data_IF_395149420037
#
_entry.id   IF_395149420037
#
_cell.length_a   1.000
_cell.length_b   1.000
_cell.length_c   1.000
_cell.angle_alpha   90.00
_cell.angle_beta   90.00
_cell.angle_gamma   90.00
#
_symmetry.space_group_name_H-M   'P 1'
#
loop_
_entity.id
_entity.type
_entity.pdbx_description
1 polymer ?
#
# COMPACT_ATOMS: atom_id res chain seq x y z
N UNK A 1 37.53 26.91 8.98
CA UNK A 1 36.58 26.49 10.29
C UNK A 1 35.36 26.24 10.12
N UNK A 2 34.50 26.94 9.61
CA UNK A 2 32.92 27.03 9.75
C UNK A 2 32.63 25.83 9.04
N UNK A 3 32.74 25.01 7.68
CA UNK A 3 32.35 24.12 6.91
C UNK A 3 32.79 22.76 7.64
N UNK A 4 34.01 22.21 8.92
CA UNK A 4 34.20 21.54 9.59
C UNK A 4 32.91 20.95 10.60
N UNK A 5 32.17 21.93 11.03
CA UNK A 5 31.26 21.87 11.64
C UNK A 5 30.10 20.49 11.40
N UNK A 6 29.51 19.72 12.24
CA UNK A 6 28.81 18.58 11.68
C UNK A 6 27.20 18.99 11.90
N UNK A 7 26.83 20.08 12.24
CA UNK A 7 25.57 20.69 12.36
C UNK A 7 25.69 21.71 10.99
N UNK A 8 26.60 21.99 10.03
CA UNK A 8 26.29 22.20 8.31
C UNK A 8 26.66 21.03 7.70
N UNK A 9 27.17 19.62 7.81
CA UNK A 9 27.30 19.10 6.85
C UNK A 9 25.63 18.43 6.61
N UNK A 10 25.15 18.36 8.11
CA UNK A 10 23.47 17.76 8.77
C UNK A 10 22.33 18.79 7.85
N UNK A 11 22.82 19.69 7.41
CA UNK A 11 22.18 21.46 7.48
C UNK A 11 22.39 20.95 5.67
N UNK A 12 23.26 20.88 4.87
CA UNK A 12 23.33 20.09 3.81
C UNK A 12 23.06 19.28 3.23
N UNK A 13 22.88 18.70 3.60
CA UNK A 13 21.94 17.03 3.70
C UNK A 13 20.66 17.40 3.34
N UNK A 14 19.94 17.86 4.57
CA UNK A 14 18.64 18.47 4.28
C UNK A 14 18.80 19.42 3.57
N UNK A 15 18.93 20.16 2.71
CA UNK A 15 19.09 20.89 1.61
C UNK A 15 19.15 20.45 0.22
N UNK A 16 19.99 19.14 -0.14
CA UNK A 16 19.96 18.92 -0.94
C UNK A 16 18.52 17.96 -0.80
N UNK A 17 18.06 17.35 -0.47
CA UNK A 17 16.75 16.50 -0.38
C UNK A 17 15.59 17.35 -0.33
N UNK A 18 15.72 18.58 0.10
CA UNK A 18 14.52 19.44 -0.21
C UNK A 18 14.27 19.62 -1.17
N UNK A 19 15.54 19.96 -2.27
CA UNK A 19 15.50 20.65 -3.39
C UNK A 19 15.17 19.12 -4.86
N UNK A 20 16.26 18.06 -4.44
CA UNK A 20 15.69 16.95 -5.00
C UNK A 20 14.73 16.53 -5.18
N UNK A 21 13.94 16.68 -3.92
CA UNK A 21 12.73 15.45 -3.67
C UNK A 21 11.16 16.13 -3.33
N UNK A 22 11.08 17.36 -2.95
CA UNK A 22 10.42 18.27 -2.39
C UNK A 22 9.04 17.42 -1.54
N UNK A 23 9.89 16.96 -0.36
CA UNK A 23 8.49 16.39 0.26
C UNK A 23 8.01 16.57 1.28
N UNK A 24 6.74 16.31 0.86
CA UNK A 24 5.75 16.86 1.19
C UNK A 24 4.98 16.59 2.70
N UNK A 25 5.42 15.21 2.93
CA UNK A 25 5.43 14.64 4.52
C UNK A 25 6.29 14.36 5.39
N UNK A 26 6.72 14.84 6.12
CA UNK A 26 7.23 14.87 7.54
C UNK A 26 7.72 13.29 7.67
N UNK A 27 7.09 12.08 7.24
CA UNK A 27 7.13 10.51 7.77
C UNK A 27 8.41 10.29 6.20
N UNK A 28 7.84 10.74 4.68
CA UNK A 28 8.55 10.79 3.84
C UNK A 28 10.02 11.30 3.97
N UNK A 29 9.62 12.73 4.03
CA UNK A 29 11.30 13.19 4.52
C UNK A 29 11.97 12.45 5.23
N UNK A 30 12.07 12.23 6.64
CA UNK A 30 12.74 11.11 7.34
C UNK A 30 13.30 10.01 6.82
N UNK A 31 11.98 9.39 5.65
CA UNK A 31 13.01 8.32 4.86
C UNK A 31 13.70 8.31 4.32
N UNK A 32 13.53 9.27 3.33
CA UNK A 32 14.51 10.09 1.94
C UNK A 32 15.96 10.64 3.20
N UNK A 33 16.04 10.97 4.31
CA UNK A 33 17.01 11.17 5.45
C UNK A 33 17.86 10.09 5.31
N UNK A 34 17.38 8.91 6.03
CA UNK A 34 17.74 7.77 6.43
C UNK A 34 17.91 7.08 5.12
N UNK A 35 17.80 7.07 3.63
CA UNK A 35 18.18 6.64 2.55
C UNK A 35 19.41 7.01 2.36
N UNK A 36 19.14 8.08 2.29
CA UNK A 36 20.31 9.30 1.68
C UNK A 36 21.52 8.64 2.34
N UNK A 37 21.62 8.71 3.68
CA UNK A 37 22.56 8.16 4.53
C UNK A 37 22.91 7.09 4.19
N UNK A 38 22.37 6.04 4.56
CA UNK A 38 22.64 4.74 4.14
C UNK A 38 23.05 4.33 2.70
N UNK A 39 22.79 5.07 1.92
CA UNK A 39 23.57 5.21 0.40
C UNK A 39 25.31 5.48 0.50
N UNK A 40 25.33 6.60 1.23
CA UNK A 40 26.22 7.57 1.52
C UNK A 40 27.81 6.74 2.09
N UNK A 41 26.59 5.93 3.28
CA UNK A 41 27.85 4.99 3.75
C UNK A 41 28.03 3.44 3.34
N UNK A 42 27.33 3.01 2.27
CA UNK A 42 27.66 2.17 1.39
C UNK A 42 28.97 2.49 0.24
N UNK A 43 28.85 3.90 -0.14
CA UNK A 43 29.37 4.33 -1.14
C UNK A 43 30.60 4.92 0.08
N UNK A 44 30.69 5.07 0.65
CA UNK A 44 32.15 5.18 1.73
C UNK A 44 32.94 4.08 2.12
N UNK A 45 31.74 3.11 2.42
CA UNK A 45 32.63 1.92 3.17
C UNK A 45 32.64 0.85 1.87
N UNK A 46 32.10 1.13 0.36
CA UNK A 46 32.64 0.89 -0.49
C UNK A 46 34.33 1.38 -1.09
N UNK A 47 34.28 2.73 -1.11
CA UNK A 47 35.72 3.73 -1.92
C UNK A 47 36.49 3.38 -0.39
N UNK A 48 36.07 3.47 0.85
CA UNK A 48 37.46 2.92 1.80
C UNK A 48 38.06 1.35 1.35
N UNK A 49 36.83 0.78 1.64
CA UNK A 49 37.26 -1.13 1.47
C UNK A 49 38.47 -1.04 0.27
N UNK A 50 37.90 -0.84 -0.61
CA UNK A 50 38.91 -0.26 -1.90
C UNK A 50 40.50 -0.11 -1.95
N UNK A 51 40.48 1.42 -0.58
CA UNK A 51 41.43 1.98 -0.93
C UNK A 51 42.65 1.29 -0.08
N UNK A 52 41.54 0.76 0.75
CA UNK A 52 42.65 -0.33 1.62
C UNK A 52 43.54 -1.83 1.42
N UNK A 53 42.30 -2.38 0.03
CA UNK A 53 43.34 -3.12 -0.47
C UNK A 53 43.56 -3.09 -1.46
N UNK A 54 44.12 -1.73 -2.18
CA UNK A 54 45.12 -1.68 -3.20
C UNK A 54 46.44 -0.92 -2.58
N UNK A 55 46.34 -1.01 -1.04
CA UNK A 55 47.44 -0.98 -0.26
C UNK A 55 47.73 1.07 -0.77
N UNK A 56 46.67 1.73 -0.37
CA UNK A 56 46.89 3.34 -0.33
C UNK A 56 47.86 3.77 0.56
N UNK A 57 48.62 4.50 0.33
CA UNK A 57 49.48 5.14 1.30
C UNK A 57 48.91 5.65 2.29
N UNK A 58 48.81 4.84 3.59
CA UNK A 58 48.10 5.61 4.76
C UNK A 58 49.34 6.31 5.30
N UNK A 59 49.46 7.31 5.41
CA UNK A 59 50.27 8.41 6.22
C UNK A 59 49.82 8.06 7.73
N UNK A 60 50.65 7.63 8.85
CA UNK A 60 49.98 7.07 9.81
C UNK A 60 50.63 8.31 10.94
N UNK A 61 50.21 9.45 11.08
CA UNK A 61 50.78 10.53 11.99
C UNK A 61 49.87 11.30 13.12
N UNK A 62 50.49 10.81 14.72
CA UNK A 62 49.77 10.43 15.62
C UNK A 62 48.58 10.20 16.06
N UNK A 63 48.34 9.01 15.60
CA UNK A 63 47.23 8.06 15.92
C UNK A 63 45.86 8.61 14.10
N UNK A 64 46.29 9.68 13.49
CA UNK A 64 45.31 9.82 12.62
C UNK A 64 45.81 9.74 11.33
N UNK A 65 45.00 8.76 10.97
CA UNK A 65 45.22 8.54 9.56
C UNK A 65 44.76 9.11 8.55
N UNK A 66 45.72 9.84 7.88
CA UNK A 66 45.54 10.59 6.56
C UNK A 66 46.05 9.78 5.22
N UNK A 67 44.24 9.90 4.19
CA UNK A 67 44.19 9.82 2.89
C UNK A 67 44.96 11.07 2.22
N UNK A 68 46.77 10.75 2.17
CA UNK A 68 46.84 12.25 1.10
C UNK A 68 46.45 12.27 -0.31
N UNK A 69 46.23 11.44 -0.92
CA UNK A 69 45.88 11.18 -2.28
C UNK A 69 45.10 9.95 -2.95
N UNK A 70 43.49 10.60 -2.65
CA UNK A 70 42.44 9.04 -3.32
C UNK A 70 42.48 9.01 -4.79
N UNK A 71 43.06 7.95 -5.33
CA UNK A 71 43.36 7.90 -7.10
C UNK A 71 41.54 7.98 -7.45
N UNK A 72 41.04 8.86 -8.65
CA UNK A 72 39.61 8.78 -9.35
C UNK A 72 39.40 7.62 -9.60
N UNK A 73 40.00 6.92 -10.10
CA UNK A 73 40.32 5.13 -10.74
C UNK A 73 39.48 4.65 -9.62
N UNK A 74 39.77 4.34 -8.30
CA UNK A 74 38.80 3.81 -6.62
C UNK A 74 37.90 4.42 -6.66
N UNK A 75 37.38 6.06 -6.90
CA UNK A 75 36.36 6.31 -7.16
C UNK A 75 35.30 5.80 -7.89
N UNK A 76 35.50 5.54 -9.04
CA UNK A 76 34.74 4.89 -9.99
C UNK A 76 34.44 3.85 -9.79
N UNK A 77 35.50 3.07 -9.71
CA UNK A 77 35.16 1.55 -9.29
C UNK A 77 34.52 1.56 -7.92
N UNK A 78 34.31 1.97 -7.00
CA UNK A 78 33.43 2.22 -5.94
C UNK A 78 32.12 2.63 -6.40
N UNK A 79 32.26 3.23 -7.05
CA UNK A 79 30.25 3.95 -7.27
C UNK A 79 29.73 2.88 -8.16
N UNK A 80 30.75 1.57 -8.91
CA UNK A 80 30.00 0.65 -9.69
C UNK A 80 29.77 -0.24 -8.83
N UNK A 81 31.00 -0.80 -7.44
CA UNK A 81 30.75 -2.02 -6.25
C UNK A 81 29.12 -1.09 -5.71
N UNK A 82 29.23 0.26 -5.43
CA UNK A 82 28.09 0.07 -4.41
C UNK A 82 27.36 0.43 -5.22
N UNK A 83 26.61 0.43 -6.20
CA UNK A 83 25.58 0.32 -6.96
C UNK A 83 25.11 -1.35 -7.41
N UNK A 84 25.93 -2.54 -7.61
CA UNK A 84 26.00 -3.88 -7.52
C UNK A 84 25.57 -3.97 -6.16
N UNK A 85 25.76 -3.58 -4.99
CA UNK A 85 25.80 -3.89 -3.70
C UNK A 85 24.29 -3.63 -3.41
N UNK A 86 23.72 -2.12 -3.93
CA UNK A 86 22.78 -1.92 -3.57
C UNK A 86 21.66 -2.23 -4.43
N UNK A 87 21.69 -3.12 -5.69
CA UNK A 87 21.09 -3.48 -6.38
C UNK A 87 20.78 -5.21 -6.15
N UNK A 88 22.01 -5.83 -5.37
CA UNK A 88 21.61 -7.27 -5.04
C UNK A 88 20.76 -7.25 -3.79
N UNK A 89 21.09 -6.13 -2.62
CA UNK A 89 20.36 -5.78 -1.48
C UNK A 89 18.59 -5.74 -1.69
N UNK A 90 18.92 -4.93 -2.51
CA UNK A 90 17.31 -4.30 -3.23
C UNK A 90 16.49 -5.88 -3.45
N UNK A 91 16.84 -6.26 -3.99
CA UNK A 91 16.10 -7.34 -4.49
C UNK A 91 15.79 -8.53 -3.49
N UNK A 92 16.86 -8.48 -2.71
CA UNK A 92 16.49 -9.35 -1.64
C UNK A 92 15.24 -8.67 -0.41
N UNK A 93 15.46 -7.50 -0.31
CA UNK A 93 14.49 -6.59 0.45
C UNK A 93 13.44 -6.45 0.03
N UNK A 94 13.04 -6.48 -1.40
CA UNK A 94 11.42 -6.27 -2.21
C UNK A 94 10.96 -7.60 -1.95
N UNK A 95 11.66 -8.99 -2.12
CA UNK A 95 10.90 -10.15 -1.95
C UNK A 95 10.37 -10.49 -0.35
N UNK A 96 10.80 -9.36 0.92
CA UNK A 96 10.03 -9.52 2.17
C UNK A 96 9.42 -8.83 2.51
N UNK A 97 9.15 -7.38 1.59
CA UNK A 97 8.23 -6.12 1.59
C UNK A 97 6.97 -6.16 1.19
N UNK A 98 7.18 -7.09 -0.06
CA UNK A 98 5.78 -7.10 -0.71
C UNK A 98 4.73 -8.28 -0.34
N UNK A 99 4.97 -8.97 0.88
CA UNK A 99 4.10 -9.76 1.19
C UNK A 99 3.55 -8.96 2.80
N UNK A 100 3.65 -7.78 3.00
CA UNK A 100 2.98 -7.31 4.39
C UNK A 100 1.69 -6.37 3.80
N UNK A 101 1.77 -6.04 2.51
CA UNK A 101 0.71 -5.19 2.34
C UNK A 101 -0.97 -6.44 1.77
N UNK A 102 -0.92 -7.70 1.76
CA UNK A 102 -2.12 -8.20 1.76
C UNK A 102 -3.05 -7.98 2.64
N UNK A 103 -2.85 -7.50 3.80
CA UNK A 103 -4.23 -7.03 4.48
C UNK A 103 -3.91 -5.62 4.47
N UNK A 104 -5.50 -4.58 4.11
CA UNK A 104 -5.40 -3.14 3.91
C UNK A 104 -6.77 -2.51 5.02
N UNK A 105 -6.57 -1.70 6.15
CA UNK A 105 -7.41 -1.49 6.50
C UNK A 105 -8.25 -0.55 5.30
N UNK A 106 -9.51 -0.51 5.58
CA UNK A 106 -10.43 0.05 4.84
C UNK A 106 -11.58 0.96 5.34
N UNK A 107 -12.20 2.31 5.14
CA UNK A 107 -13.08 2.81 5.91
C UNK A 107 -14.04 3.20 5.10
N UNK A 108 -15.51 2.18 5.03
CA UNK A 108 -16.75 2.63 3.60
C UNK A 108 -17.50 3.28 4.33
N UNK A 109 -17.97 4.36 3.48
CA UNK A 109 -18.84 5.55 4.10
C UNK A 109 -20.34 5.43 3.41
N UNK A 110 -21.27 5.45 3.47
CA UNK A 110 -22.79 5.83 3.36
C UNK A 110 -23.84 6.46 3.69
N UNK A 111 -24.28 7.56 3.30
CA UNK A 111 -24.89 8.63 4.28
C UNK A 111 -24.08 9.05 5.53
N UNK A 112 -24.36 9.27 6.65
CA UNK A 112 -23.97 9.86 7.78
C UNK A 112 -23.07 8.74 8.67
N UNK A 113 -23.29 7.59 7.83
CA UNK A 113 -22.57 6.64 8.54
C UNK A 113 -21.44 5.66 8.24
N UNK A 114 -20.58 5.33 9.27
CA UNK A 114 -18.85 5.05 8.53
C UNK A 114 -18.66 3.75 9.34
N UNK A 115 -18.25 2.42 8.57
CA UNK A 115 -17.39 1.49 9.04
C UNK A 115 -15.48 1.38 8.94
N UNK A 116 -15.45 0.59 9.35
CA UNK A 116 -14.21 0.42 9.24
C UNK A 116 -13.45 -1.01 9.75
N UNK A 117 -12.77 -1.51 8.52
CA UNK A 117 -12.85 -3.01 8.39
C UNK A 117 -11.06 -3.44 7.63
N UNK A 118 -10.61 -4.91 7.78
CA UNK A 118 -9.86 -5.07 6.90
C UNK A 118 -9.96 -5.77 6.02
N UNK A 119 -9.84 -5.76 4.77
CA UNK A 119 -9.74 -5.88 3.38
C UNK A 119 -8.40 -6.85 3.14
N UNK A 120 -8.66 -7.99 2.50
CA UNK A 120 -7.67 -8.50 1.56
C UNK A 120 -7.44 -8.00 0.56
N UNK A 121 -6.24 -7.86 -0.48
CA UNK A 121 -5.83 -7.76 -1.86
C UNK A 121 -6.18 -8.95 -2.20
N UNK A 122 -7.23 -9.39 -3.06
CA UNK A 122 -7.35 -10.39 -3.85
C UNK A 122 -7.05 -10.33 -5.38
N UNK A 123 -5.86 -10.81 -5.34
CA UNK A 123 -5.86 -10.94 -7.11
C UNK A 123 -6.65 -11.53 -8.06
N UNK A 124 -7.23 -12.32 -7.12
CA UNK A 124 -7.97 -13.21 -7.96
C UNK A 124 -9.86 -12.55 -8.09
N UNK A 125 -9.67 -11.40 -7.26
CA UNK A 125 -11.11 -10.35 -7.44
C UNK A 125 -10.81 -9.74 -9.02
N UNK A 126 -11.58 -9.74 -9.87
CA UNK A 126 -11.68 -9.20 -11.01
C UNK A 126 -13.25 -8.58 -11.35
N UNK A 127 -13.98 -8.82 -10.60
CA UNK A 127 -15.54 -8.02 -10.50
C UNK A 127 -15.18 -6.44 -10.59
N UNK A 128 -15.97 -6.32 -11.73
CA UNK A 128 -16.85 -4.96 -12.06
C UNK A 128 -17.82 -5.04 -12.49
N UNK A 129 -18.46 -3.97 -11.56
CA UNK A 129 -19.91 -3.31 -12.16
C UNK A 129 -20.05 -3.42 -13.46
N UNK A 130 -20.83 -4.14 -14.08
CA UNK A 130 -21.24 -4.29 -15.41
C UNK A 130 -22.38 -3.06 -16.03
N UNK A 131 -22.71 -2.32 -15.56
CA UNK A 131 -22.58 -0.71 -16.61
C UNK A 131 -21.87 0.30 -16.62
N UNK A 132 -20.98 0.19 -15.09
CA UNK A 132 -19.98 1.34 -15.16
C UNK A 132 -18.37 0.94 -15.44
N UNK A 133 -17.77 -0.32 -15.16
CA UNK A 133 -16.96 -0.91 -15.81
C UNK A 133 -16.06 -0.76 -14.35
N UNK A 134 -16.23 0.60 -12.69
CA UNK A 134 -15.47 0.17 -12.12
C UNK A 134 -15.44 -0.77 -11.05
N UNK A 135 -14.28 -1.19 -10.49
CA UNK A 135 -13.91 -2.00 -9.86
C UNK A 135 -15.11 -2.20 -8.23
N UNK A 136 -15.37 -3.71 -7.71
CA UNK A 136 -15.96 -3.84 -7.02
C UNK A 136 -15.23 -4.47 -5.73
N UNK A 137 -15.79 -4.14 -4.51
CA UNK A 137 -15.05 -4.67 -3.21
C UNK A 137 -16.15 -5.08 -2.75
N UNK A 138 -15.43 -6.88 -2.54
CA UNK A 138 -16.38 -7.95 -1.73
C UNK A 138 -16.45 -7.67 -0.23
N UNK A 139 -17.62 -7.47 0.66
CA UNK A 139 -18.28 -7.28 2.10
C UNK A 139 -18.83 -8.13 2.83
N UNK A 140 -17.79 -8.67 3.47
CA UNK A 140 -19.36 -9.29 4.52
C UNK A 140 -20.20 -8.55 5.26
N UNK A 141 -21.53 -9.28 4.98
CA UNK A 141 -22.77 -8.28 5.69
C UNK A 141 -22.52 -8.36 7.19
N UNK A 142 -21.97 -9.04 7.52
CA UNK A 142 -22.01 -8.89 8.74
C UNK A 142 -21.34 -7.76 9.36
N UNK A 143 -19.93 -7.16 8.25
CA UNK A 143 -19.66 -6.09 9.13
C UNK A 143 -20.28 -4.43 8.62
N UNK A 144 -20.61 -4.66 7.23
CA UNK A 144 -21.55 -3.52 6.78
C UNK A 144 -23.11 -3.48 7.43
N UNK A 145 -23.94 -4.28 7.81
CA UNK A 145 -24.63 -4.44 8.72
C UNK A 145 -25.25 -3.03 9.03
N UNK A 146 -24.60 -2.45 10.05
CA UNK A 146 -25.11 -0.84 11.03
C UNK A 146 -25.17 0.37 9.40
N UNK A 147 -24.50 -0.05 8.13
CA UNK A 147 -24.53 0.95 7.10
C UNK A 147 -25.66 0.59 6.63
N UNK A 148 -26.17 0.00 6.33
CA UNK A 148 -27.33 -0.63 5.45
C UNK A 148 -28.83 0.10 6.27
N UNK A 149 -29.70 0.12 5.25
CA UNK A 149 -31.11 0.54 6.08
C UNK A 149 -31.63 -0.52 6.78
N UNK A 150 -32.60 -0.54 7.55
CA UNK A 150 -33.16 -1.72 8.84
C UNK A 150 -34.25 -2.54 7.81
N UNK A 151 -34.63 -2.57 6.24
CA UNK A 151 -35.45 -3.34 5.95
C UNK A 151 -34.65 -4.07 4.83
N UNK A 152 -33.52 -4.09 4.28
CA UNK A 152 -32.55 -4.62 3.49
C UNK A 152 -31.89 -5.30 4.79
N UNK A 153 -31.58 -5.01 5.82
CA UNK A 153 -30.92 -5.89 6.58
C UNK A 153 -31.90 -6.65 7.19
N UNK A 154 -33.14 -6.80 7.43
CA UNK A 154 -33.91 -7.89 7.57
C UNK A 154 -33.87 -9.09 6.15
N UNK A 155 -34.02 -8.15 5.25
CA UNK A 155 -33.85 -9.53 3.55
C UNK A 155 -32.67 -10.07 3.87
N UNK A 156 -31.26 -9.31 3.96
CA UNK A 156 -30.26 -10.56 4.09
C UNK A 156 -30.63 -11.58 5.41
N UNK A 157 -31.21 -10.87 6.37
CA UNK A 157 -30.69 -11.97 7.53
C UNK A 157 -31.89 -12.89 7.40
N UNK A 158 -33.04 -12.71 6.65
CA UNK A 158 -34.33 -13.74 6.46
C UNK A 158 -34.02 -14.66 5.34
N UNK A 159 -33.37 -14.55 4.50
CA UNK A 159 -33.15 -15.10 3.09
C UNK A 159 -31.70 -15.90 3.23
N UNK A 160 -31.53 -17.06 2.88
CA UNK A 160 -29.86 -17.78 2.24
C UNK A 160 -29.00 -16.71 1.09
N UNK A 161 -28.29 -16.68 0.78
CA UNK A 161 -27.33 -15.98 -0.02
C UNK A 161 -27.90 -16.24 -1.60
N UNK A 162 -28.01 -14.94 -2.15
CA UNK A 162 -28.17 -15.58 -3.79
C UNK A 162 -29.23 -16.44 -4.54
N UNK A 163 -30.63 -16.13 -3.24
CA UNK A 163 -31.68 -16.62 -3.92
C UNK A 163 -32.42 -15.54 -4.90
N UNK A 164 -32.85 -15.73 -5.62
CA UNK A 164 -33.90 -15.08 -5.98
C UNK A 164 -35.04 -13.82 -5.70
N UNK A 165 -35.30 -14.64 -5.00
CA UNK A 165 -36.10 -14.07 -3.39
C UNK A 165 -35.30 -12.55 -3.25
N UNK A 166 -33.85 -12.77 -2.28
CA UNK A 166 -33.01 -12.07 -1.86
C UNK A 166 -32.93 -10.44 -2.54
N UNK A 167 -32.63 -11.28 -3.98
CA UNK A 167 -32.75 -10.15 -5.21
C UNK A 167 -33.86 -9.27 -5.71
N UNK A 168 -35.03 -10.03 -5.46
CA UNK A 168 -36.13 -9.29 -5.85
C UNK A 168 -36.94 -8.53 -4.27
N UNK A 169 -36.90 -9.21 -3.41
CA UNK A 169 -36.47 -8.09 -1.97
C UNK A 169 -36.20 -6.79 -2.12
N UNK A 170 -34.84 -7.13 -2.69
CA UNK A 170 -33.94 -5.84 -2.17
C UNK A 170 -34.32 -4.97 -3.33
N UNK A 171 -34.79 -5.23 -4.47
CA UNK A 171 -35.20 -4.64 -5.19
C UNK A 171 -36.94 -3.71 -5.45
N UNK A 172 -37.49 -4.14 -4.42
CA UNK A 172 -38.92 -3.92 -4.46
C UNK A 172 -38.77 -3.23 -3.12
N UNK A 173 -37.89 -3.21 -2.30
CA UNK A 173 -37.72 -2.22 -1.22
C UNK A 173 -36.61 -1.39 -1.39
N UNK A 174 -36.56 -0.96 -2.80
CA UNK A 174 -35.52 0.75 -3.14
C UNK A 174 -36.30 1.81 -2.73
N UNK A 175 -36.59 2.01 -1.70
CA UNK A 175 -36.94 3.40 -1.77
C UNK A 175 -35.66 4.26 -2.11
N UNK A 176 -35.61 5.47 -2.82
CA UNK A 176 -34.03 5.70 -3.07
C UNK A 176 -33.00 6.39 -1.88
N UNK A 177 -33.17 6.02 -1.49
CA UNK A 177 -31.71 5.91 0.11
C UNK A 177 -30.54 5.29 -0.94
N UNK A 178 -30.62 4.24 -1.50
CA UNK A 178 -29.45 3.16 -1.62
C UNK A 178 -29.51 3.07 -3.34
N UNK A 179 -28.62 3.35 -4.16
CA UNK A 179 -28.78 2.39 -5.37
C UNK A 179 -28.35 1.02 -5.22
N UNK A 180 -28.97 -0.28 -5.17
CA UNK A 180 -28.56 -1.07 -5.48
C UNK A 180 -28.33 -1.98 -6.89
N UNK A 181 -27.45 -2.43 -7.10
CA UNK A 181 -27.10 -3.14 -8.66
C UNK A 181 -26.83 -4.40 -8.36
N UNK A 182 -26.74 -5.32 -9.18
CA UNK A 182 -26.69 -6.80 -9.69
C UNK A 182 -24.88 -6.89 -10.69
N UNK A 183 -24.27 -7.80 -9.45
CA UNK A 183 -22.62 -7.76 -10.25
C UNK A 183 -23.15 -9.39 -10.43
N UNK A 184 -22.62 -9.81 -11.90
CA UNK A 184 -22.66 -11.32 -12.34
C UNK A 184 -21.35 -11.76 -11.46
N UNK A 185 -20.98 -12.84 -10.64
CA UNK A 185 -19.57 -13.42 -10.77
C UNK A 185 -19.68 -14.53 -11.04
N UNK A 186 -18.58 -15.26 -10.92
CA UNK A 186 -17.87 -16.40 -11.35
C UNK A 186 -17.25 -16.79 -9.98
N UNK A 187 -17.37 -18.36 -9.47
CA UNK A 187 -16.40 -18.82 -8.74
C UNK A 187 -16.01 -20.47 -8.87
N UNK A 188 -15.18 -20.52 -8.35
CA UNK A 188 -15.10 -22.41 -8.55
C UNK A 188 -16.71 -22.94 -8.06
N UNK A 189 -17.40 -23.74 -8.85
CA UNK A 189 -18.27 -24.67 -7.90
C UNK A 189 -19.65 -23.91 -8.39
N UNK A 190 -19.78 -22.12 -9.38
CA UNK A 190 -20.46 -21.78 -9.03
C UNK A 190 -20.46 -21.08 -10.89
N UNK A 191 -20.74 -21.59 -11.67
CA UNK A 191 -20.64 -20.41 -13.11
C UNK A 191 -21.47 -19.08 -12.82
N UNK A 192 -22.91 -18.95 -12.37
CA UNK A 192 -23.73 -18.11 -12.98
C UNK A 192 -23.73 -17.79 -11.16
N UNK A 193 -23.38 -16.82 -10.60
CA UNK A 193 -23.59 -16.13 -9.37
C UNK A 193 -23.82 -14.79 -9.67
N UNK A 194 -24.38 -14.86 -8.68
CA UNK A 194 -24.69 -13.09 -8.31
C UNK A 194 -25.02 -12.34 -7.14
N UNK A 195 -24.57 -11.08 -7.03
CA UNK A 195 -24.14 -10.29 -5.77
C UNK A 195 -24.63 -9.30 -5.91
N UNK A 196 -25.80 -8.70 -4.87
CA UNK A 196 -26.21 -7.63 -4.31
C UNK A 196 -24.81 -6.52 -4.54
N UNK A 197 -24.64 -5.31 -5.10
CA UNK A 197 -23.89 -4.31 -4.62
C UNK A 197 -24.68 -3.33 -4.78
N UNK A 198 -23.66 -2.11 -3.91
CA UNK A 198 -24.31 -0.95 -4.09
C UNK A 198 -23.38 0.01 -4.02
N UNK A 199 -23.43 1.63 -4.71
CA UNK A 199 -22.52 2.43 -4.46
C UNK A 199 -22.35 3.18 -2.99
N UNK A 200 -21.49 3.24 -2.05
CA UNK A 200 -21.20 4.24 -0.47
C UNK A 200 -20.63 5.47 -1.14
N UNK A 201 -20.46 6.37 -0.37
CA UNK A 201 -20.33 7.56 -1.04
C UNK A 201 -18.66 7.93 -1.06
N UNK A 202 -18.01 7.00 -0.13
CA UNK A 202 -16.80 6.73 -0.64
C UNK A 202 -15.96 5.60 0.51
N UNK A 203 -15.40 5.27 -0.29
CA UNK A 203 -14.02 4.46 0.57
C UNK A 203 -12.97 5.16 0.63
N UNK A 204 -12.44 4.97 2.11
CA UNK A 204 -11.30 4.99 2.30
C UNK A 204 -10.20 4.01 2.64
N UNK A 205 -8.90 4.09 1.79
CA UNK A 205 -7.96 3.28 2.05
C UNK A 205 -6.75 3.88 2.78
N UNK A 206 -6.60 3.21 4.05
CA UNK A 206 -5.45 3.75 5.15
C UNK A 206 -4.47 2.79 4.72
N UNK A 207 -3.05 3.31 3.62
CA UNK A 207 -1.94 2.56 3.36
C UNK A 207 -1.00 3.53 4.45
N UNK A 208 -0.01 3.03 4.69
CA UNK A 208 0.97 2.89 5.28
C UNK A 208 1.38 4.58 5.74
N UNK A 209 1.40 5.11 4.53
CA UNK A 209 2.25 6.74 4.25
C UNK A 209 1.03 7.18 3.63
N UNK A 210 -0.11 6.78 3.07
CA UNK A 210 -1.06 7.64 2.59
C UNK A 210 -2.67 6.99 2.55
N UNK A 211 -3.95 8.15 2.80
CA UNK A 211 -5.03 7.38 2.82
C UNK A 211 -5.45 7.80 1.20
N UNK A 212 -6.15 7.22 0.81
CA UNK A 212 -6.66 7.12 -0.78
C UNK A 212 -8.04 7.14 -0.32
N UNK A 213 -9.02 8.49 -1.04
CA UNK A 213 -9.86 8.31 -1.04
C UNK A 213 -11.12 8.13 -2.32
N UNK A 214 -11.89 7.02 -2.36
CA UNK A 214 -12.04 6.54 -4.09
C UNK A 214 -13.61 6.80 -3.74
N UNK A 215 -14.43 7.30 -4.61
CA UNK A 215 -15.90 7.66 -4.71
C UNK A 215 -16.50 6.96 -5.62
N UNK A 216 -15.46 6.01 -7.01
CA UNK A 216 -16.20 5.51 -8.18
C UNK A 216 -16.01 4.31 -7.63
N UNK A 217 -16.63 3.48 -6.80
CA UNK A 217 -16.28 2.55 -6.61
C UNK A 217 -17.70 1.51 -6.09
N UNK A 218 -18.01 0.40 -6.27
CA UNK A 218 -18.89 -0.73 -5.87
C UNK A 218 -18.45 -1.18 -4.65
N UNK A 219 -19.62 -1.48 -3.79
CA UNK A 219 -19.14 -2.75 -2.71
C UNK A 219 -20.42 -3.42 -2.56
N UNK A 220 -19.71 -4.65 -2.72
CA UNK A 220 -20.89 -6.21 -3.59
C UNK A 220 -20.84 -7.00 -1.49
N UNK A 221 -21.70 -7.31 -1.48
CA UNK A 221 -22.43 -7.44 -0.02
C UNK A 221 -22.95 -9.29 -0.06
N UNK A 222 -21.58 -9.66 0.84
CA UNK A 222 -21.35 -11.77 1.03
C UNK A 222 -21.89 -11.48 2.45
N UNK A 223 -22.62 -12.90 2.21
CA UNK A 223 -23.56 -13.44 3.45
C UNK A 223 -22.99 -14.39 4.02
N UNK A 224 -21.89 -14.85 3.26
CA UNK A 224 -20.96 -15.70 4.39
C UNK A 224 -19.40 -14.80 4.67
N UNK A 225 -18.85 -15.92 5.56
CA UNK A 225 -17.46 -15.97 5.69
C UNK A 225 -16.73 -15.75 4.67
N UNK A 226 -16.07 -14.60 4.68
CA UNK A 226 -14.98 -14.56 3.71
C UNK A 226 -13.19 -15.65 4.47
N UNK A 227 -13.01 -15.00 5.32
CA UNK A 227 -12.00 -16.01 6.32
C UNK A 227 -12.54 -16.81 7.32
N UNK A 228 -12.29 -18.09 7.32
CA UNK A 228 -12.20 -18.86 8.28
C UNK A 228 -11.50 -18.59 9.77
N UNK A 229 -10.56 -17.25 9.77
CA UNK A 229 -9.45 -17.29 10.48
C UNK A 229 -10.18 -15.82 11.14
N UNK A 230 -11.26 -15.19 10.39
CA UNK A 230 -12.17 -13.48 10.46
C UNK A 230 -10.80 -12.52 10.69
N UNK A 231 -9.68 -12.91 10.11
CA UNK A 231 -8.32 -12.11 9.75
C UNK A 231 -9.05 -10.81 8.40
N UNK A 232 -9.57 -11.04 8.05
CA UNK A 232 -10.13 -10.20 6.76
C UNK A 232 -11.72 -10.43 6.38
N UNK A 233 -12.35 -8.96 6.40
CA UNK A 233 -14.01 -8.79 6.08
C UNK A 233 -14.58 -8.52 4.65
N UNK A 234 -13.36 -8.46 4.44
CA UNK A 234 -13.31 -7.60 2.86
C UNK A 234 -12.40 -8.11 1.40
N UNK A 235 -13.12 -8.19 0.34
CA UNK A 235 -12.15 -8.39 -0.56
C UNK A 235 -11.83 -7.32 -1.59
N UNK A 236 -10.64 -7.32 -1.72
CA UNK A 236 -10.17 -5.48 -2.70
C UNK A 236 -9.81 -5.92 -4.06
N UNK A 237 -10.55 -5.30 -4.78
CA UNK A 237 -9.97 -5.52 -6.37
C UNK A 237 -8.25 -4.55 -6.18
N UNK A 238 -6.99 -5.70 -7.38
CA UNK A 238 -6.13 -5.50 -7.12
C UNK A 238 -5.76 -3.64 -7.96
N UNK A 239 -7.04 -3.85 -9.06
CA UNK A 239 -6.70 -2.26 -9.74
C UNK A 239 -7.04 -0.81 -8.25
N UNK A 240 -7.61 -1.13 -7.65
CA UNK A 240 -8.27 0.33 -6.84
C UNK A 240 -6.72 0.95 -5.98
N UNK A 241 -5.83 -0.27 -5.74
CA UNK A 241 -4.45 0.34 -5.34
C UNK A 241 -3.68 0.65 -6.28
N UNK A 242 -3.94 0.91 -7.68
CA UNK A 242 -2.89 1.55 -8.90
C UNK A 242 -3.38 2.70 -8.60
#
# INVERSE_FOLDING_TARGET
MFMTRFTIKASVSVLIIIIAFTPYKLRKFIKLIATFYVVSFVFAGAALALFYLTKGDVVTGRGIFYIKEFPIRLLTIAIVMSWILFKTTWGYIQGTFSKDKVFVPITIKLNDKKVALTALIDTGNSLKDPITEVPVIIVQFSAIKSLLPKEIQNVFTTYKENSLETISAVMLQTKAEVNFRLIPFKSIGKDNGMLVGFKPDNVVIDDENEQKVISDIIVGIYNNKLSTDEKYMALLHPEILN
#
